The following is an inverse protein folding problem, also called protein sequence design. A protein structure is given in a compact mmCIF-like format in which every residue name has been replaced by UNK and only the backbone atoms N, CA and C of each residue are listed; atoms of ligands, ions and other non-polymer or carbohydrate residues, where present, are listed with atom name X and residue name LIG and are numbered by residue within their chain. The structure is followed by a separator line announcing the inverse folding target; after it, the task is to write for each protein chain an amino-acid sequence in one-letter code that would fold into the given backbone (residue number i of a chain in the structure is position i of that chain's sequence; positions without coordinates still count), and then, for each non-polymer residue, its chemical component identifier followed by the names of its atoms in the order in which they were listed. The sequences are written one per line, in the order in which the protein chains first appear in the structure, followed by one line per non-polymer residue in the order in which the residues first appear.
data_IF_156946020952
#
_entry.id   IF_156946020952
#
_cell.length_a   1.000
_cell.length_b   1.000
_cell.length_c   1.000
_cell.angle_alpha   90.00
_cell.angle_beta   90.00
_cell.angle_gamma   90.00
#
_symmetry.space_group_name_H-M   'P 1'
#
loop_
_entity.id
_entity.type
_entity.pdbx_description
1 polymer ?
#
# COMPACT_ATOMS: atom_id res chain seq x y z
N UNK A 1 -48.86 22.51 21.35
CA UNK A 1 -48.59 22.28 19.61
C UNK A 1 -47.23 23.04 19.47
N UNK A 2 -46.92 24.36 19.27
CA UNK A 2 -45.68 24.99 18.50
C UNK A 2 -44.75 24.55 19.18
N UNK A 3 -44.76 24.30 20.51
CA UNK A 3 -43.17 23.54 21.17
C UNK A 3 -42.88 22.18 20.91
N UNK A 4 -43.73 21.65 20.78
CA UNK A 4 -43.17 20.41 20.17
C UNK A 4 -42.50 20.02 18.53
N UNK A 5 -43.08 21.17 17.97
CA UNK A 5 -42.34 21.25 16.90
C UNK A 5 -40.98 22.32 16.40
N UNK A 6 -40.89 22.65 17.17
CA UNK A 6 -39.29 23.03 17.47
C UNK A 6 -38.27 22.39 18.29
N UNK A 7 -38.92 21.50 19.05
CA UNK A 7 -38.31 20.70 19.76
C UNK A 7 -37.86 19.36 18.34
N UNK A 8 -38.55 18.99 17.66
CA UNK A 8 -38.33 17.80 16.17
C UNK A 8 -37.11 18.58 15.55
N UNK A 9 -37.89 19.76 15.12
CA UNK A 9 -36.50 20.97 14.17
C UNK A 9 -35.04 20.61 14.82
N UNK A 10 -34.96 21.34 16.03
CA UNK A 10 -33.70 21.10 16.57
C UNK A 10 -33.44 19.46 17.03
N UNK A 11 -33.71 18.57 17.12
CA UNK A 11 -33.12 16.94 16.81
C UNK A 11 -33.11 16.82 15.54
N UNK A 12 -33.43 16.82 14.62
CA UNK A 12 -33.33 16.60 13.52
C UNK A 12 -31.84 17.74 12.96
N UNK A 13 -32.06 18.96 12.91
CA UNK A 13 -30.58 19.46 13.13
C UNK A 13 -29.65 18.99 13.22
N UNK A 14 -29.65 18.41 14.73
CA UNK A 14 -28.30 17.87 15.74
C UNK A 14 -28.33 16.78 15.00
N UNK A 15 -29.18 15.82 14.49
CA UNK A 15 -28.80 14.45 13.50
C UNK A 15 -28.02 14.73 12.72
N UNK A 16 -28.12 15.86 11.48
CA UNK A 16 -27.75 16.30 10.24
C UNK A 16 -26.33 16.53 10.61
N UNK A 17 -26.15 17.42 11.48
CA UNK A 17 -24.65 18.19 12.00
C UNK A 17 -23.56 16.82 12.41
N UNK A 18 -24.18 15.72 13.07
CA UNK A 18 -23.46 14.63 13.69
C UNK A 18 -22.69 13.56 12.72
N UNK A 19 -23.91 13.77 11.15
CA UNK A 19 -23.09 13.08 9.85
C UNK A 19 -21.89 14.13 9.25
N UNK A 20 -21.75 15.42 9.51
CA UNK A 20 -20.91 15.82 8.79
C UNK A 20 -19.38 15.74 9.37
N UNK A 21 -18.93 14.71 10.26
CA UNK A 21 -17.67 14.83 11.42
C UNK A 21 -17.40 13.44 11.14
N UNK A 22 -17.39 12.80 9.77
CA UNK A 22 -16.65 11.48 9.42
C UNK A 22 -14.49 12.95 8.80
N UNK A 23 -13.99 12.91 9.84
CA UNK A 23 -12.83 12.76 9.46
C UNK A 23 -12.64 12.43 8.04
N UNK A 24 -12.04 12.78 7.33
CA UNK A 24 -11.94 12.64 5.96
C UNK A 24 -10.44 12.64 5.75
N UNK A 25 -9.67 11.89 6.51
CA UNK A 25 -8.70 11.07 6.34
C UNK A 25 -8.16 10.70 4.89
N UNK A 26 -7.78 12.41 4.27
CA UNK A 26 -7.18 11.97 2.77
C UNK A 26 -5.87 12.00 3.46
N UNK A 27 -5.31 10.38 3.16
CA UNK A 27 -3.81 10.68 2.73
C UNK A 27 -3.59 11.25 1.46
N UNK A 28 -2.83 12.57 1.81
CA UNK A 28 -2.16 13.06 0.55
C UNK A 28 -1.79 11.81 -0.78
N UNK A 29 -3.06 12.39 -2.23
CA UNK A 29 -2.61 11.55 -3.26
C UNK A 29 -0.88 11.69 -3.60
N UNK A 30 0.17 10.97 -3.34
CA UNK A 30 1.36 10.65 -3.62
C UNK A 30 1.65 10.68 -5.28
N UNK A 31 0.81 11.82 -5.95
CA UNK A 31 1.05 11.54 -7.37
C UNK A 31 2.67 11.42 -7.74
N UNK A 32 3.82 11.72 -7.14
CA UNK A 32 5.39 11.96 -7.16
C UNK A 32 6.36 10.56 -6.97
N UNK A 33 5.58 9.84 -6.87
CA UNK A 33 6.94 8.63 -6.14
C UNK A 33 6.29 7.43 -6.33
N UNK A 34 6.09 7.25 -7.49
CA UNK A 34 5.57 6.20 -8.42
C UNK A 34 6.57 5.49 -8.76
N UNK A 35 7.22 4.65 -8.43
CA UNK A 35 8.09 4.11 -8.83
C UNK A 35 7.65 2.95 -10.38
N UNK A 36 8.47 3.31 -11.47
CA UNK A 36 8.30 2.12 -12.67
C UNK A 36 8.37 0.51 -12.16
N UNK A 37 7.61 -0.58 -12.72
CA UNK A 37 7.93 -1.72 -12.59
C UNK A 37 9.70 -2.57 -13.01
N UNK A 38 10.25 -1.32 -13.69
CA UNK A 38 11.71 -1.88 -14.40
C UNK A 38 12.43 -1.30 -13.09
N UNK A 39 12.24 0.30 -12.92
CA UNK A 39 12.95 0.52 -11.54
C UNK A 39 13.21 -0.44 -10.19
N UNK A 40 11.73 -0.79 -10.07
CA UNK A 40 11.95 -1.73 -8.96
C UNK A 40 12.30 -2.66 -9.13
N UNK A 41 12.02 -3.45 -10.28
CA UNK A 41 12.84 -4.22 -10.58
C UNK A 41 14.63 -4.61 -10.58
N UNK A 42 15.24 -3.32 -10.67
CA UNK A 42 16.65 -2.75 -10.49
C UNK A 42 17.09 -2.89 -9.05
N UNK A 43 15.93 -2.25 -8.42
CA UNK A 43 15.91 -2.12 -6.96
C UNK A 43 15.56 -3.42 -6.24
N UNK A 44 15.14 -4.32 -6.88
CA UNK A 44 14.84 -5.84 -6.01
C UNK A 44 16.33 -6.91 -6.31
N UNK A 45 16.92 -6.52 -7.51
CA UNK A 45 18.16 -6.95 -7.97
C UNK A 45 19.51 -6.55 -6.50
N UNK A 46 19.69 -5.26 -6.72
CA UNK A 46 20.33 -4.60 -5.41
C UNK A 46 20.23 -5.06 -4.60
N UNK A 47 19.04 -5.31 -4.37
CA UNK A 47 18.65 -5.57 -2.55
C UNK A 47 19.25 -7.41 -2.67
N UNK A 48 19.24 -8.01 -3.78
CA UNK A 48 19.32 -9.64 -3.53
C UNK A 48 20.70 -10.26 -3.16
N UNK A 49 21.78 -9.15 -4.34
CA UNK A 49 23.11 -8.99 -4.24
C UNK A 49 23.85 -8.45 -2.84
N UNK A 50 22.78 -7.86 -2.11
CA UNK A 50 23.29 -6.94 -0.87
C UNK A 50 22.77 -8.08 0.16
N UNK A 51 22.12 -8.95 0.25
CA UNK A 51 21.99 -9.98 1.40
C UNK A 51 22.24 -11.40 0.87
N UNK A 52 22.88 -11.62 0.10
CA UNK A 52 24.30 -12.60 -0.61
C UNK A 52 25.08 -12.04 -0.01
N UNK A 53 25.58 -10.62 -0.01
CA UNK A 53 26.94 -10.49 -0.03
C UNK A 53 27.00 -10.54 1.70
N UNK A 54 26.10 -10.14 1.74
CA UNK A 54 26.19 -9.66 4.22
C UNK A 54 26.01 -11.45 4.00
N UNK A 55 25.82 -12.18 3.75
CA UNK A 55 25.28 -13.53 4.68
C UNK A 55 24.38 -13.35 5.25
N UNK A 56 23.19 -12.69 4.96
CA UNK A 56 22.24 -12.17 6.38
C UNK A 56 21.70 -13.42 6.92
N UNK A 57 21.77 -13.46 8.37
CA UNK A 57 21.07 -14.36 9.41
C UNK A 57 19.93 -14.75 8.95
N UNK A 58 19.54 -15.54 8.72
CA UNK A 58 17.74 -16.15 8.68
C UNK A 58 17.27 -15.81 6.88
N UNK A 59 18.24 -15.89 5.92
CA UNK A 59 18.22 -15.75 4.87
C UNK A 59 18.16 -17.12 4.32
N UNK A 60 17.54 -17.54 3.12
CA UNK A 60 17.89 -18.64 2.11
C UNK A 60 19.23 -18.08 1.22
N UNK A 61 20.03 -19.01 0.99
CA UNK A 61 21.45 -19.02 0.43
C UNK A 61 20.89 -19.09 -1.11
N UNK A 62 20.37 -17.85 -1.91
CA UNK A 62 20.14 -17.17 -3.18
C UNK A 62 21.44 -17.06 -3.96
N UNK A 63 22.30 -17.23 -3.63
CA UNK A 63 23.17 -17.89 -4.67
C UNK A 63 23.42 -18.42 -5.71
N UNK A 64 23.16 -17.95 -7.26
CA UNK A 64 22.91 -18.08 -8.44
C UNK A 64 21.27 -18.30 -8.71
N UNK A 65 20.50 -17.98 -7.53
CA UNK A 65 19.31 -17.29 -8.03
C UNK A 65 19.38 -16.21 -8.98
N UNK A 66 17.74 -15.91 -9.25
CA UNK A 66 17.68 -14.54 -10.56
C UNK A 66 16.15 -14.31 -9.98
N UNK A 67 16.18 -13.06 -10.14
CA UNK A 67 15.08 -12.49 -9.73
C UNK A 67 13.88 -12.51 -11.26
N UNK A 68 12.72 -12.77 -10.74
CA UNK A 68 11.72 -13.18 -12.26
C UNK A 68 11.32 -11.68 -12.66
N UNK A 69 11.72 -11.20 -13.76
CA UNK A 69 11.51 -9.75 -13.87
C UNK A 69 9.65 -9.58 -14.16
N UNK A 70 8.78 -10.24 -14.10
CA UNK A 70 7.67 -9.83 -13.73
C UNK A 70 6.65 -9.82 -12.61
N UNK A 71 6.91 -8.57 -12.06
CA UNK A 71 6.13 -8.64 -10.11
C UNK A 71 4.78 -8.45 -10.41
N UNK A 72 4.57 -9.08 -9.35
CA UNK A 72 3.07 -9.29 -8.62
C UNK A 72 2.98 -7.70 -8.20
N UNK A 73 2.07 -6.90 -8.52
CA UNK A 73 1.44 -5.49 -8.28
C UNK A 73 0.58 -5.91 -7.18
N UNK A 74 0.91 -5.02 -5.99
CA UNK A 74 -0.03 -4.81 -4.78
C UNK A 74 -0.50 -3.96 -4.69
N UNK A 75 -1.75 -3.64 -4.26
CA UNK A 75 -2.74 -2.93 -3.99
C UNK A 75 -3.44 -2.59 -2.76
N UNK A 76 -3.50 -1.19 -2.32
CA UNK A 76 -4.20 -1.06 -1.27
C UNK A 76 -5.52 -1.37 -0.74
N UNK A 77 -6.58 -0.90 0.11
CA UNK A 77 -7.91 -0.91 0.11
C UNK A 77 -8.77 -0.25 -1.28
N UNK A 78 -8.44 0.61 -1.12
CA UNK A 78 -8.83 1.79 -1.96
C UNK A 78 -8.36 1.72 -4.00
N UNK A 79 -7.19 0.32 -4.13
CA UNK A 79 -6.58 0.17 -5.66
C UNK A 79 -5.66 1.24 -6.22
N UNK A 80 -5.21 1.82 -4.38
CA UNK A 80 -3.63 1.96 -5.10
C UNK A 80 -2.43 1.65 -4.92
N UNK A 81 -1.80 1.85 -5.78
CA UNK A 81 -0.38 0.52 -5.83
C UNK A 81 0.44 0.76 -4.88
N UNK A 82 0.29 0.40 -4.18
CA UNK A 82 1.73 -0.03 -2.38
C UNK A 82 3.04 -0.13 -3.35
N UNK A 83 3.34 -1.37 -3.78
CA UNK A 83 4.88 -2.09 -4.81
C UNK A 83 4.37 -3.29 -4.82
N UNK A 84 6.07 -3.54 -5.95
CA UNK A 84 5.70 -4.81 -7.10
C UNK A 84 6.30 -5.69 -5.94
N UNK A 85 6.10 -7.05 -5.88
CA UNK A 85 6.43 -8.07 -5.03
C UNK A 85 7.32 -8.73 -6.70
N UNK A 86 8.69 -9.32 -6.17
CA UNK A 86 8.67 -9.78 -7.09
C UNK A 86 9.23 -11.60 -6.92
N UNK A 87 8.92 -12.30 -7.26
CA UNK A 87 9.42 -14.07 -7.31
C UNK A 87 11.11 -13.83 -7.69
N UNK A 88 11.31 -14.84 -6.44
CA UNK A 88 13.29 -14.77 -6.72
C UNK A 88 12.95 -16.67 -7.10
N UNK A 89 13.97 -17.24 -8.80
CA UNK A 89 13.81 -18.28 -8.82
C UNK A 89 15.05 -19.28 -8.48
N UNK A 90 15.52 -20.29 -8.66
CA UNK A 90 16.88 -21.03 -8.62
C UNK A 90 16.75 -21.98 -9.86
N UNK A 91 17.05 -22.29 -10.61
CA UNK A 91 17.02 -23.76 -11.94
C UNK A 91 17.69 -24.37 -10.58
N UNK A 92 16.94 -25.69 -10.45
CA UNK A 92 17.62 -27.14 -10.23
C UNK A 92 18.38 -27.76 -11.43
N UNK A 93 19.86 -27.74 -11.15
CA UNK A 93 20.06 -28.76 -11.73
C UNK A 93 20.30 -29.90 -11.46
#
# INVERSE_FOLDING_TARGET
MIKNKITISILLLAMLTGMALIPAVSAQTEDNYSVTAEEAFKHANANMISFIAADAPGFENWTGASVDPKPVELYDINGQKLFYQFSVYKEKN
#
